data_IF_576144213578
#
_entry.id   IF_576144213578
#
_cell.length_a   1.000
_cell.length_b   1.000
_cell.length_c   1.000
_cell.angle_alpha   90.00
_cell.angle_beta   90.00
_cell.angle_gamma   90.00
#
_symmetry.space_group_name_H-M   'P 1'
#
loop_
_entity.id
_entity.type
_entity.pdbx_description
1 polymer ?
#
# COMPACT_ATOMS: atom_id res chain seq x y z
N UNK A 1 -45.37 -24.16 -71.76
CA UNK A 1 -44.30 -24.97 -70.29
C UNK A 1 -44.27 -24.10 -69.43
N UNK A 2 -44.84 -23.76 -68.36
CA UNK A 2 -44.75 -22.80 -67.08
C UNK A 2 -43.69 -23.67 -66.23
N UNK A 3 -42.41 -23.19 -65.81
CA UNK A 3 -41.50 -23.82 -64.85
C UNK A 3 -41.87 -23.09 -63.44
N UNK A 4 -42.47 -24.18 -62.44
CA UNK A 4 -42.64 -23.82 -61.27
C UNK A 4 -41.44 -23.86 -60.35
N UNK A 5 -41.20 -22.26 -60.21
CA UNK A 5 -39.86 -22.54 -59.41
C UNK A 5 -40.12 -22.35 -57.54
N UNK A 6 -39.93 -23.32 -56.92
CA UNK A 6 -40.07 -23.86 -55.91
C UNK A 6 -38.98 -23.16 -55.02
N UNK A 7 -39.59 -22.00 -54.30
CA UNK A 7 -38.71 -21.10 -53.23
C UNK A 7 -38.59 -21.52 -51.66
N UNK A 8 -37.79 -22.46 -51.22
CA UNK A 8 -37.23 -23.07 -50.06
C UNK A 8 -36.94 -21.94 -49.19
N UNK A 9 -37.60 -21.45 -48.24
CA UNK A 9 -37.27 -20.72 -47.28
C UNK A 9 -36.45 -21.51 -46.28
N UNK A 10 -35.28 -21.13 -46.05
CA UNK A 10 -34.17 -21.70 -44.62
C UNK A 10 -34.30 -21.07 -43.88
N UNK A 11 -35.46 -21.49 -42.83
CA UNK A 11 -35.37 -20.59 -41.54
C UNK A 11 -34.09 -20.85 -40.80
N UNK A 12 -33.45 -19.96 -40.37
CA UNK A 12 -32.27 -19.94 -39.65
C UNK A 12 -32.53 -19.46 -38.36
N UNK A 13 -32.74 -20.96 -37.14
CA UNK A 13 -32.50 -20.42 -35.62
C UNK A 13 -31.77 -20.15 -35.45
N UNK A 14 -31.31 -18.85 -34.34
CA UNK A 14 -30.53 -18.41 -34.34
C UNK A 14 -30.78 -18.69 -32.53
N UNK A 15 -29.24 -19.60 -32.41
CA UNK A 15 -29.14 -20.01 -30.82
C UNK A 15 -29.20 -19.06 -30.66
N UNK A 16 -29.07 -17.93 -29.74
CA UNK A 16 -29.00 -17.18 -29.20
C UNK A 16 -28.32 -17.73 -28.06
N UNK A 17 -26.72 -17.74 -27.88
CA UNK A 17 -25.99 -18.15 -26.47
C UNK A 17 -26.49 -17.40 -25.25
N UNK A 18 -26.84 -17.65 -24.30
CA UNK A 18 -27.18 -16.65 -23.13
C UNK A 18 -25.56 -15.86 -22.56
N UNK A 19 -25.32 -14.98 -22.65
CA UNK A 19 -24.00 -14.25 -22.24
C UNK A 19 -24.42 -14.22 -20.57
N UNK A 20 -23.83 -15.16 -19.94
CA UNK A 20 -23.60 -15.13 -18.39
C UNK A 20 -23.13 -13.37 -18.23
N UNK A 21 -23.61 -13.23 -17.83
CA UNK A 21 -23.13 -11.47 -17.10
C UNK A 21 -22.53 -12.18 -15.92
N UNK A 22 -20.86 -11.75 -16.04
CA UNK A 22 -20.35 -11.53 -15.17
C UNK A 22 -20.57 -10.93 -14.14
N UNK A 23 -21.17 -11.11 -13.02
CA UNK A 23 -21.54 -10.53 -12.06
C UNK A 23 -20.04 -10.05 -11.75
N UNK A 24 -19.42 -8.47 -12.05
CA UNK A 24 -18.67 -7.59 -11.30
C UNK A 24 -18.45 -7.83 -10.13
N UNK A 25 -18.07 -8.63 -9.26
CA UNK A 25 -18.26 -8.59 -7.83
C UNK A 25 -17.09 -7.49 -7.49
N UNK A 26 -18.21 -6.93 -7.26
CA UNK A 26 -17.55 -5.06 -6.63
C UNK A 26 -16.92 -5.89 -4.92
N UNK A 27 -16.09 -5.84 -5.04
CA UNK A 27 -15.29 -5.85 -3.70
C UNK A 27 -15.16 -4.88 -2.59
N UNK A 28 -16.09 -5.38 -1.85
CA UNK A 28 -15.68 -4.18 -0.61
C UNK A 28 -14.89 -3.61 -0.35
N UNK A 29 -15.05 -2.78 -0.30
CA UNK A 29 -13.62 -2.33 -0.10
C UNK A 29 -13.05 -2.26 1.27
N UNK A 30 -12.22 -3.24 1.55
CA UNK A 30 -11.57 -3.27 3.27
C UNK A 30 -11.88 -2.39 4.20
N UNK A 31 -12.38 -1.95 4.52
CA UNK A 31 -12.85 -0.92 5.57
C UNK A 31 -11.75 -0.92 6.68
N UNK A 32 -10.50 -1.72 6.95
CA UNK A 32 -8.88 -1.59 7.79
C UNK A 32 -8.61 -0.37 6.89
N UNK A 33 -8.33 0.14 7.95
CA UNK A 33 -7.40 1.37 7.88
C UNK A 33 -6.03 0.68 8.33
N UNK A 34 -4.67 1.70 8.02
CA UNK A 34 -3.41 1.52 7.80
C UNK A 34 -2.61 2.91 8.05
N UNK A 35 -1.75 3.37 9.28
CA UNK A 35 -1.50 4.09 9.47
C UNK A 35 0.36 4.56 9.91
N UNK A 36 0.91 5.04 8.89
CA UNK A 36 2.67 4.66 9.18
C UNK A 36 3.37 5.47 10.56
N UNK A 37 3.48 5.03 11.09
CA UNK A 37 4.56 5.62 12.06
C UNK A 37 5.78 5.63 12.05
N UNK A 38 6.20 7.09 12.35
CA UNK A 38 7.75 7.14 12.76
C UNK A 38 8.42 7.26 13.92
N UNK A 39 8.85 5.92 14.57
CA UNK A 39 9.09 5.46 15.80
C UNK A 39 10.39 6.82 16.21
N UNK A 40 11.83 6.46 15.77
CA UNK A 40 13.16 7.16 16.00
C UNK A 40 13.70 7.14 14.93
N UNK A 41 15.16 8.00 15.04
CA UNK A 41 16.09 7.89 14.06
C UNK A 41 17.35 7.28 14.95
N UNK A 42 18.26 6.70 14.32
CA UNK A 42 19.39 6.46 14.46
C UNK A 42 20.58 7.07 13.93
N UNK A 43 21.69 8.15 13.94
CA UNK A 43 22.55 8.55 13.75
C UNK A 43 23.76 7.71 13.42
N UNK A 44 24.19 7.38 12.61
CA UNK A 44 25.52 7.02 11.89
C UNK A 44 26.85 7.97 11.91
N UNK A 45 28.11 7.17 12.24
CA UNK A 45 29.03 7.61 11.75
C UNK A 45 29.57 8.04 10.67
N UNK A 46 28.95 7.88 9.98
CA UNK A 46 29.14 7.83 8.23
C UNK A 46 28.49 8.88 7.65
N UNK A 47 27.66 9.27 8.87
CA UNK A 47 27.03 10.13 7.89
C UNK A 47 25.36 9.90 7.45
N UNK A 48 25.04 8.30 7.83
CA UNK A 48 23.88 7.77 7.11
C UNK A 48 22.99 8.06 8.66
N UNK A 49 21.51 7.54 8.54
CA UNK A 49 20.73 7.46 9.56
C UNK A 49 19.99 6.49 9.54
N UNK A 50 19.67 5.98 9.88
CA UNK A 50 18.67 4.38 10.26
C UNK A 50 17.04 5.19 10.90
N UNK A 51 16.17 5.05 10.07
CA UNK A 51 14.77 5.07 10.87
C UNK A 51 14.25 3.73 11.09
N UNK A 52 13.59 4.14 12.44
CA UNK A 52 12.90 2.82 12.80
C UNK A 52 11.38 3.81 12.53
N UNK A 53 10.52 2.65 11.71
CA UNK A 53 9.09 2.85 11.56
C UNK A 53 7.95 1.77 11.35
N UNK A 54 6.67 2.05 12.11
CA UNK A 54 5.91 1.20 12.61
C UNK A 54 4.68 1.42 11.63
N UNK A 55 3.62 1.12 12.09
CA UNK A 55 2.61 1.36 11.85
C UNK A 55 1.26 1.01 12.82
N UNK A 56 0.23 1.56 12.91
CA UNK A 56 -1.76 1.52 13.16
C UNK A 56 -2.19 0.72 12.50
N UNK A 57 -3.05 -0.32 12.68
CA UNK A 57 -3.93 -0.74 11.83
C UNK A 57 -5.06 -0.66 12.82
N UNK A 58 -5.78 -0.79 12.15
CA UNK A 58 -7.51 -0.81 12.81
C UNK A 58 -8.39 -1.45 11.82
N UNK A 59 -9.29 -2.15 12.43
CA UNK A 59 -10.72 -2.52 11.56
C UNK A 59 -12.05 -2.65 12.36
N UNK A 60 -13.08 -2.48 11.91
CA UNK A 60 -13.92 -1.86 12.25
C UNK A 60 -14.49 -3.17 13.09
N UNK A 61 -14.63 -3.28 14.14
CA UNK A 61 -15.61 -4.65 14.83
C UNK A 61 -16.63 -5.50 13.70
N UNK A 62 -16.32 -6.68 13.75
CA UNK A 62 -16.97 -7.61 12.57
C UNK A 62 -17.30 -9.05 13.56
N UNK A 63 -18.23 -9.50 13.95
CA UNK A 63 -18.27 -11.07 13.94
C UNK A 63 -17.48 -12.17 13.42
N UNK A 64 -16.41 -11.62 12.36
CA UNK A 64 -15.64 -12.16 11.34
C UNK A 64 -14.24 -11.94 12.37
N UNK A 65 -13.59 -13.18 12.17
CA UNK A 65 -12.48 -12.86 12.58
C UNK A 65 -11.62 -11.71 11.24
N UNK A 66 -10.53 -11.22 12.20
CA UNK A 66 -10.23 -9.82 11.38
C UNK A 66 -9.01 -10.16 10.47
N UNK A 67 -9.34 -10.03 9.26
CA UNK A 67 -8.22 -10.45 8.06
C UNK A 67 -7.27 -9.29 8.11
N UNK A 68 -6.06 -9.88 8.04
CA UNK A 68 -4.61 -8.77 8.14
C UNK A 68 -5.26 -8.17 6.62
N UNK A 69 -5.04 -6.80 6.81
CA UNK A 69 -5.13 -5.95 5.29
C UNK A 69 -3.47 -6.05 4.53
N UNK A 70 -3.63 -6.60 3.67
CA UNK A 70 -2.78 -6.19 2.40
C UNK A 70 -2.84 -4.91 1.38
N UNK A 71 -1.81 -4.45 1.47
CA UNK A 71 -1.54 -3.38 1.04
C UNK A 71 -0.02 -3.88 0.17
N UNK A 72 -0.05 -3.80 -1.43
CA UNK A 72 0.93 -3.98 -2.44
C UNK A 72 1.89 -2.83 -2.31
N UNK A 73 3.26 -2.96 -2.57
CA UNK A 73 4.51 -1.73 -2.62
C UNK A 73 3.50 -0.90 -4.36
N UNK A 74 3.04 0.27 -3.98
CA UNK A 74 3.15 1.14 -5.26
C UNK A 74 2.24 2.41 -4.83
N UNK A 75 1.35 2.55 -5.27
CA UNK A 75 0.47 3.92 -4.88
C UNK A 75 -0.47 4.11 -3.60
N UNK A 76 -0.53 2.75 -2.95
CA UNK A 76 -0.96 3.09 -1.97
C UNK A 76 0.13 2.81 -0.96
N UNK A 77 1.67 2.46 -1.05
CA UNK A 77 2.39 1.77 0.20
C UNK A 77 3.90 2.56 -0.75
N UNK A 78 4.20 3.89 -0.22
CA UNK A 78 5.56 3.94 -0.96
C UNK A 78 6.35 5.19 0.05
N UNK A 79 7.15 5.07 -0.05
CA UNK A 79 8.34 5.76 0.69
C UNK A 79 8.66 6.98 -0.80
N UNK A 80 8.84 8.42 -0.47
CA UNK A 80 9.23 9.35 -1.09
C UNK A 80 10.40 10.27 -0.67
N UNK A 81 11.07 10.42 -1.38
CA UNK A 81 11.26 10.20 -2.62
C UNK A 81 12.02 8.49 -2.74
N UNK A 82 12.03 8.46 -4.02
CA UNK A 82 12.46 6.88 -4.56
C UNK A 82 13.78 6.75 -3.68
N UNK A 83 13.98 5.27 -3.56
CA UNK A 83 12.93 4.46 -3.96
C UNK A 83 11.79 4.40 -3.29
N UNK A 84 10.84 3.57 -4.31
CA UNK A 84 9.13 3.47 -3.39
C UNK A 84 9.28 2.30 -2.82
N UNK A 85 10.28 1.38 -2.91
CA UNK A 85 10.10 0.22 -2.26
C UNK A 85 11.67 0.80 -1.21
N UNK A 86 11.51 0.35 0.09
CA UNK A 86 12.83 0.35 1.03
C UNK A 86 12.19 -0.71 2.18
N UNK A 87 11.43 -1.73 1.89
CA UNK A 87 11.36 -2.92 2.66
C UNK A 87 10.33 -2.61 3.82
N UNK A 88 9.27 -1.91 3.55
CA UNK A 88 8.01 -1.82 4.34
C UNK A 88 7.14 -2.77 3.72
N UNK A 89 6.70 -3.33 5.33
CA UNK A 89 5.40 -3.99 5.08
C UNK A 89 4.46 -4.13 3.84
N UNK A 90 4.23 -5.29 3.41
CA UNK A 90 2.85 -5.08 2.67
C UNK A 90 1.47 -5.78 3.51
N UNK A 91 1.54 -6.28 4.71
CA UNK A 91 0.92 -7.28 5.38
C UNK A 91 0.97 -6.15 6.88
N UNK A 92 -0.70 -6.02 7.06
CA UNK A 92 -1.04 -5.10 7.79
C UNK A 92 -2.01 -5.58 9.05
N UNK A 93 -1.45 -5.85 10.23
CA UNK A 93 -1.98 -6.49 11.66
C UNK A 93 -2.66 -5.99 11.93
N UNK A 94 -3.69 -5.72 12.29
CA UNK A 94 -4.50 -5.05 13.83
C UNK A 94 -3.30 -4.99 14.80
N UNK A 95 -3.54 -3.50 15.20
CA UNK A 95 -3.00 -3.16 16.50
C UNK A 95 -1.96 -2.05 16.31
N UNK A 96 -0.69 -1.54 16.96
CA UNK A 96 0.13 -0.95 16.68
C UNK A 96 1.46 -1.50 17.07
N UNK A 97 2.05 -0.98 15.70
CA UNK A 97 3.43 -2.41 16.01
C UNK A 97 4.59 -0.46 15.30
N UNK A 98 4.79 -0.46 16.30
CA UNK A 98 5.59 1.12 16.76
C UNK A 98 7.46 1.37 15.96
N UNK A 99 7.39 -0.06 16.15
CA UNK A 99 9.10 -0.54 15.90
C UNK A 99 9.36 -1.61 15.01
N UNK A 100 8.65 -1.79 13.82
CA UNK A 100 8.42 -3.09 12.52
C UNK A 100 9.78 -3.19 11.67
N UNK A 101 10.27 -2.58 10.96
CA UNK A 101 11.16 -2.12 10.37
C UNK A 101 11.99 -0.94 10.05
N UNK A 102 13.47 -1.41 9.72
CA UNK A 102 14.20 0.14 9.53
C UNK A 102 14.47 0.33 8.00
N UNK A 103 14.56 1.37 7.56
CA UNK A 103 15.28 2.13 6.86
C UNK A 103 16.45 2.65 6.44
N UNK A 104 17.57 2.32 6.01
CA UNK A 104 19.04 3.35 5.86
C UNK A 104 18.46 4.57 5.12
N UNK A 105 18.57 5.75 5.39
CA UNK A 105 19.23 6.67 4.93
C UNK A 105 20.81 7.20 4.25
N UNK A 106 21.31 7.12 3.68
CA UNK A 106 22.67 7.98 3.13
C UNK A 106 22.84 8.69 3.37
N UNK A 107 24.27 9.11 3.93
CA UNK A 107 24.63 10.71 3.90
C UNK A 107 24.34 11.33 2.56
N UNK A 108 24.09 10.75 1.82
CA UNK A 108 23.63 11.91 0.35
C UNK A 108 22.54 11.93 0.50
N UNK A 109 21.72 11.03 0.48
CA UNK A 109 19.92 11.20 0.68
C UNK A 109 20.36 12.44 1.76
N UNK A 110 20.69 12.86 3.02
CA UNK A 110 20.43 13.62 4.11
C UNK A 110 21.16 15.10 3.97
N UNK A 111 22.17 14.84 3.03
CA UNK A 111 22.84 16.18 2.78
C UNK A 111 22.14 16.74 1.88
N UNK A 112 21.30 16.12 0.74
CA UNK A 112 20.01 16.96 -0.26
C UNK A 112 19.49 17.55 0.71
N UNK A 113 19.11 17.24 2.05
CA UNK A 113 17.50 18.23 2.56
C UNK A 113 16.44 17.57 2.37
N UNK A 114 16.37 16.35 1.83
CA UNK A 114 14.64 15.89 1.50
C UNK A 114 14.32 15.61 2.27
N UNK A 115 13.36 15.54 2.94
CA UNK A 115 12.63 14.78 4.00
C UNK A 115 12.42 13.64 3.00
N UNK A 116 12.55 12.16 3.94
CA UNK A 116 11.78 11.16 3.36
C UNK A 116 10.27 10.84 3.90
N UNK A 117 9.63 10.25 3.22
CA UNK A 117 8.21 10.28 4.00
C UNK A 117 7.26 8.45 3.77
N UNK A 118 6.94 8.03 4.06
CA UNK A 118 6.41 6.58 3.58
C UNK A 118 4.56 7.07 3.85
N UNK A 119 4.50 6.99 3.09
CA UNK A 119 2.76 7.11 2.86
C UNK A 119 1.98 5.37 2.67
N UNK A 120 1.08 5.23 3.07
CA UNK A 120 0.18 3.67 3.18
C UNK A 120 -1.28 4.47 2.89
N UNK A 121 -1.87 4.53 2.48
CA UNK A 121 -3.21 4.81 1.79
C UNK A 121 -3.63 6.35 1.52
N UNK A 122 -2.59 7.12 1.32
CA UNK A 122 -2.66 7.99 1.20
C UNK A 122 -2.39 9.09 2.15
N UNK A 123 -2.24 8.47 3.58
CA UNK A 123 -1.96 8.86 4.83
C UNK A 123 -0.08 8.77 5.14
N UNK A 124 0.14 9.55 5.29
CA UNK A 124 1.69 9.85 5.19
C UNK A 124 2.73 10.26 6.78
N UNK A 125 3.81 9.61 6.76
CA UNK A 125 4.80 10.21 7.95
C UNK A 125 5.82 10.74 7.49
N UNK A 126 6.54 11.89 7.46
CA UNK A 126 7.38 12.60 7.24
C UNK A 126 8.29 12.85 7.95
N UNK A 127 9.69 12.44 7.63
CA UNK A 127 10.83 12.64 8.76
C UNK A 127 11.87 13.52 7.99
N UNK A 128 11.97 14.77 8.09
CA UNK A 128 13.37 15.78 8.09
C UNK A 128 14.67 15.48 8.81
N UNK A 129 15.24 14.62 8.67
CA UNK A 129 16.49 14.36 8.78
C UNK A 129 17.43 15.95 8.88
N UNK A 130 17.28 16.54 8.66
CA UNK A 130 18.25 17.86 8.90
C UNK A 130 18.09 18.31 11.01
N UNK A 131 16.81 17.89 10.91
CA UNK A 131 16.52 18.32 12.60
C UNK A 131 17.26 16.93 13.30
N UNK A 132 17.93 16.22 12.85
CA UNK A 132 18.26 14.65 13.42
C UNK A 132 19.45 15.39 14.42
N UNK A 133 20.07 16.14 14.57
CA UNK A 133 20.52 16.77 15.95
C UNK A 133 19.32 17.39 17.12
N UNK A 134 17.88 17.61 16.82
CA UNK A 134 17.04 17.43 17.91
C UNK A 134 16.57 15.67 18.13
N UNK A 135 17.41 15.86 19.48
CA UNK A 135 17.79 14.45 20.20
C UNK A 135 16.21 13.98 21.10
N UNK A 136 15.10 14.69 20.41
CA UNK A 136 13.71 14.39 20.82
C UNK A 136 13.60 12.84 20.02
N UNK A 137 14.40 12.74 18.94
CA UNK A 137 14.17 11.62 17.64
C UNK A 137 14.99 10.40 17.65
N UNK A 138 15.47 10.85 18.47
CA UNK A 138 16.88 9.70 18.78
C UNK A 138 16.45 8.28 19.51
N UNK A 139 16.78 7.05 18.81
CA UNK A 139 16.15 6.20 19.88
C UNK A 139 16.81 5.97 21.27
N UNK A 140 18.54 6.22 21.22
CA UNK A 140 18.99 5.86 22.29
C UNK A 140 18.63 6.77 23.64
N UNK A 141 17.86 7.48 23.22
CA UNK A 141 17.36 8.69 23.97
C UNK A 141 15.56 8.29 24.73
N UNK A 142 14.79 7.36 23.86
CA UNK A 142 13.73 7.00 24.00
C UNK A 142 14.04 5.67 25.55
N UNK A 143 12.58 6.31 26.03
CA UNK A 143 12.83 5.25 27.91
C UNK A 143 12.42 4.34 27.25
#
# INVERSE_FOLDING_TARGET
MRHKQIILILLGVLAGSPVLAQEDSKELPNPCTAEPIFHCAQPMDDGSVIGHFGYRSSCPESDKPVENKYIPIGDDNYFAPEPVDRGQPTVFIQGEHADEFEVEFSAKEIKQGKGSGWTVLGIGVSVDFSRTKDTSLDCKKLP
#
